data_IF_898394831869
#
_entry.id   IF_898394831869
#
_cell.length_a   1.000
_cell.length_b   1.000
_cell.length_c   1.000
_cell.angle_alpha   90.00
_cell.angle_beta   90.00
_cell.angle_gamma   90.00
#
_symmetry.space_group_name_H-M   'P 1'
#
loop_
_entity.id
_entity.type
_entity.pdbx_description
1 polymer ?
#
# COMPACT_ATOMS: atom_id res chain seq x y z
N UNK A 1 -4.24 46.99 -20.06
CA UNK A 1 -3.28 45.51 -20.00
C UNK A 1 -4.58 44.60 -19.23
N UNK A 2 -5.23 44.14 -20.09
CA UNK A 2 -6.66 43.22 -18.60
C UNK A 2 -6.62 41.87 -20.09
N UNK A 3 -6.54 42.34 -21.05
CA UNK A 3 -6.80 40.62 -22.13
C UNK A 3 -5.09 40.25 -21.69
N UNK A 4 -4.00 40.69 -21.48
CA UNK A 4 -3.04 40.00 -20.81
C UNK A 4 -2.57 38.81 -19.71
N UNK A 5 -3.46 39.50 -18.60
CA UNK A 5 -3.56 38.83 -17.17
C UNK A 5 -5.05 37.92 -17.88
N UNK A 6 -6.25 37.68 -18.56
CA UNK A 6 -6.66 36.88 -19.08
C UNK A 6 -6.56 35.44 -19.53
N UNK A 7 -5.43 35.98 -20.93
CA UNK A 7 -4.56 34.91 -21.49
C UNK A 7 -3.92 33.95 -20.54
N UNK A 8 -3.47 34.53 -19.20
CA UNK A 8 -2.60 33.98 -17.96
C UNK A 8 -3.35 33.15 -17.27
N UNK A 9 -4.26 33.58 -16.93
CA UNK A 9 -5.26 32.62 -16.19
C UNK A 9 -6.30 31.30 -16.84
N UNK A 10 -6.19 32.42 -18.30
CA UNK A 10 -6.90 30.83 -19.01
C UNK A 10 -5.58 29.60 -19.35
N UNK A 11 -4.92 29.76 -19.31
CA UNK A 11 -3.76 28.95 -19.64
C UNK A 11 -3.18 27.82 -18.20
N UNK A 12 -3.66 28.67 -16.99
CA UNK A 12 -3.55 28.18 -16.06
C UNK A 12 -4.40 27.43 -15.29
N UNK A 13 -5.63 27.81 -15.97
CA UNK A 13 -6.60 26.56 -15.83
C UNK A 13 -6.97 25.63 -16.33
N UNK A 14 -6.43 25.72 -18.31
CA UNK A 14 -6.30 24.51 -18.93
C UNK A 14 -5.32 23.47 -18.23
N UNK A 15 -4.10 23.97 -18.03
CA UNK A 15 -3.60 23.37 -17.01
C UNK A 15 -3.64 22.44 -16.16
N UNK A 16 -4.40 23.07 -15.10
CA UNK A 16 -5.27 22.19 -13.77
C UNK A 16 -6.25 21.41 -14.00
N UNK A 17 -6.27 21.75 -15.23
CA UNK A 17 -7.76 20.75 -15.93
C UNK A 17 -7.03 19.64 -16.22
N UNK A 18 -5.92 19.99 -16.95
CA UNK A 18 -5.49 18.61 -17.65
C UNK A 18 -4.84 17.45 -16.68
N UNK A 19 -4.03 18.27 -15.78
CA UNK A 19 -3.56 17.03 -14.37
C UNK A 19 -4.86 16.52 -13.50
N UNK A 20 -6.27 17.49 -13.84
CA UNK A 20 -6.80 16.31 -12.96
C UNK A 20 -7.78 15.12 -13.83
N UNK A 21 -7.33 15.19 -15.07
CA UNK A 21 -8.44 14.57 -16.28
C UNK A 21 -6.47 12.92 -15.99
N UNK A 22 -5.70 13.41 -16.09
CA UNK A 22 -4.66 12.69 -16.25
C UNK A 22 -4.87 11.78 -14.61
N UNK A 23 -4.92 12.99 -13.53
CA UNK A 23 -5.00 11.63 -12.40
C UNK A 23 -6.37 10.92 -12.22
N UNK A 24 -7.76 11.75 -12.49
CA UNK A 24 -8.72 10.34 -12.61
C UNK A 24 -8.28 9.18 -13.63
N UNK A 25 -8.27 9.95 -15.05
CA UNK A 25 -7.94 8.50 -15.54
C UNK A 25 -6.89 7.00 -15.50
N UNK A 26 -6.03 7.24 -14.42
CA UNK A 26 -5.01 6.37 -14.17
C UNK A 26 -5.90 5.93 -12.74
N UNK A 27 -6.48 6.61 -11.78
CA UNK A 27 -7.05 5.99 -10.59
C UNK A 27 -8.35 4.53 -10.77
N UNK A 28 -8.89 4.60 -11.97
CA UNK A 28 -9.61 3.02 -11.91
C UNK A 28 -8.53 1.89 -12.09
N UNK A 29 -7.51 2.46 -13.08
CA UNK A 29 -5.99 1.18 -13.12
C UNK A 29 -5.40 1.36 -11.75
N UNK A 30 -5.05 2.05 -11.39
CA UNK A 30 -4.23 2.18 -10.01
C UNK A 30 -4.95 1.53 -8.74
N UNK A 31 -6.79 2.00 -8.68
CA UNK A 31 -7.17 1.13 -7.95
C UNK A 31 -7.36 -0.50 -8.24
N UNK A 32 -7.43 -0.88 -9.43
CA UNK A 32 -7.33 -2.11 -10.18
C UNK A 32 -6.28 -3.37 -9.71
N UNK A 33 -5.09 -2.37 -10.33
CA UNK A 33 -3.56 -2.68 -9.29
C UNK A 33 -2.85 -2.83 -7.78
N UNK A 34 -3.63 -1.44 -7.35
CA UNK A 34 -3.53 -2.04 -5.89
C UNK A 34 -4.12 -3.10 -5.03
N UNK A 35 -5.90 -3.61 -5.68
CA UNK A 35 -6.69 -4.68 -5.41
C UNK A 35 -5.92 -6.07 -5.58
N UNK A 36 -4.72 -6.46 -6.92
CA UNK A 36 -4.30 -7.04 -7.56
C UNK A 36 -3.04 -7.55 -6.77
N UNK A 37 -1.73 -6.46 -6.11
CA UNK A 37 -1.73 -6.22 -4.76
C UNK A 37 -1.72 -7.30 -4.06
N UNK A 38 -2.70 -6.45 -3.17
CA UNK A 38 -3.55 -7.20 -2.22
C UNK A 38 -3.62 -8.15 -2.26
N UNK A 39 -4.25 -8.58 -3.20
CA UNK A 39 -4.96 -9.86 -3.45
C UNK A 39 -3.47 -11.24 -3.39
N UNK A 40 -2.18 -10.40 -4.49
CA UNK A 40 -1.14 -11.48 -4.14
C UNK A 40 -0.81 -11.77 -2.68
N UNK A 41 0.01 -10.73 -1.82
CA UNK A 41 0.28 -10.62 -0.53
C UNK A 41 -0.64 -11.72 0.32
N UNK A 42 -2.36 -11.21 0.04
CA UNK A 42 -3.03 -12.11 0.79
C UNK A 42 -2.52 -13.68 0.67
N UNK A 43 -2.53 -13.80 -0.85
CA UNK A 43 -2.41 -15.49 -1.01
C UNK A 43 -1.21 -16.04 -0.88
N UNK A 44 0.19 -15.13 -0.99
CA UNK A 44 1.48 -15.47 -0.13
C UNK A 44 1.10 -16.05 1.20
N UNK A 45 0.46 -14.78 2.12
CA UNK A 45 0.69 -15.05 3.48
C UNK A 45 -0.63 -16.35 3.56
N UNK A 46 -1.51 -16.86 2.81
CA UNK A 46 -2.39 -18.29 2.95
C UNK A 46 -1.35 -19.13 2.79
N UNK A 47 -0.42 -19.08 1.36
CA UNK A 47 0.56 -20.45 1.50
C UNK A 47 1.49 -20.71 2.20
N UNK A 48 1.47 -19.55 3.06
CA UNK A 48 2.65 -19.91 4.42
C UNK A 48 1.84 -21.16 5.63
N UNK A 49 2.75 -21.85 5.90
CA UNK A 49 2.53 -22.44 7.42
C UNK A 49 1.71 -22.00 8.29
N UNK A 50 0.43 -22.73 9.16
CA UNK A 50 0.02 -21.66 9.98
C UNK A 50 0.91 -20.77 11.22
N UNK A 51 2.05 -21.57 11.44
CA UNK A 51 2.96 -21.13 12.61
C UNK A 51 3.24 -20.22 11.89
N UNK A 52 3.88 -19.94 10.65
CA UNK A 52 4.83 -19.15 10.22
C UNK A 52 4.14 -17.65 9.78
N UNK A 53 2.87 -17.87 9.51
CA UNK A 53 1.84 -16.37 9.33
C UNK A 53 1.30 -15.92 10.72
N UNK A 54 1.41 -16.69 11.43
CA UNK A 54 1.09 -16.33 12.90
C UNK A 54 2.20 -15.34 13.09
N UNK A 55 3.90 -16.08 13.56
CA UNK A 55 4.75 -15.39 13.73
C UNK A 55 4.90 -13.56 12.95
N UNK A 56 4.45 -14.24 11.40
CA UNK A 56 5.01 -12.78 10.80
C UNK A 56 4.08 -12.10 10.88
N UNK A 57 2.64 -11.96 11.34
CA UNK A 57 1.52 -11.07 11.81
C UNK A 57 1.48 -10.81 12.69
N UNK A 58 2.73 -11.14 14.11
CA UNK A 58 2.38 -10.88 15.37
C UNK A 58 3.83 -10.08 15.03
N UNK A 59 4.93 -10.14 14.45
CA UNK A 59 6.00 -9.30 13.85
C UNK A 59 5.29 -7.89 13.27
N UNK A 60 4.83 -8.29 12.47
CA UNK A 60 4.44 -6.91 11.51
C UNK A 60 3.31 -6.12 12.27
N UNK A 61 2.04 -6.68 12.31
CA UNK A 61 0.61 -5.80 12.53
C UNK A 61 1.36 -5.71 14.07
N UNK A 62 1.80 -6.32 15.21
CA UNK A 62 1.58 -6.17 16.67
C UNK A 62 3.14 -5.53 16.78
N UNK A 63 3.80 -5.40 16.08
CA UNK A 63 5.04 -5.07 16.14
C UNK A 63 6.46 -5.89 17.59
N UNK A 64 6.31 -6.98 17.77
CA UNK A 64 6.24 -8.05 18.42
C UNK A 64 7.72 -8.50 18.13
N UNK A 65 8.54 -8.34 19.00
CA UNK A 65 10.13 -8.93 18.90
C UNK A 65 10.07 -10.74 18.44
N UNK A 66 10.77 -11.12 18.18
CA UNK A 66 10.94 -12.08 17.74
C UNK A 66 10.82 -13.95 18.73
N UNK A 67 11.75 -12.49 19.71
CA UNK A 67 11.92 -13.56 21.32
C UNK A 67 10.65 -13.24 21.95
N UNK A 68 9.85 -12.67 21.83
CA UNK A 68 8.61 -12.24 22.68
C UNK A 68 7.39 -12.74 22.06
N UNK A 69 7.39 -13.50 20.48
CA UNK A 69 6.45 -14.28 19.75
C UNK A 69 7.27 -15.66 20.27
N UNK A 70 8.47 -15.83 20.59
CA UNK A 70 8.38 -17.67 20.81
C UNK A 70 7.82 -17.93 21.73
N UNK A 71 7.96 -16.83 22.64
CA UNK A 71 7.43 -17.12 24.56
C UNK A 71 5.90 -16.89 24.07
N UNK A 72 4.97 -15.84 23.47
CA UNK A 72 3.43 -16.31 23.22
C UNK A 72 3.36 -17.58 23.14
N UNK A 73 4.07 -18.17 21.45
CA UNK A 73 4.02 -19.12 20.85
C UNK A 73 4.40 -20.57 21.47
N UNK A 74 5.36 -20.47 22.69
CA UNK A 74 5.78 -21.59 23.44
C UNK A 74 7.04 -22.28 22.50
N UNK A 75 7.68 -21.69 21.61
CA UNK A 75 8.79 -21.73 20.66
C UNK A 75 10.12 -21.58 21.14
N UNK A 76 11.16 -22.19 20.98
CA UNK A 76 12.30 -21.98 21.19
C UNK A 76 12.54 -20.39 19.82
N UNK A 77 13.80 -19.73 19.95
CA UNK A 77 13.80 -18.40 19.65
C UNK A 77 13.98 -18.93 18.26
N UNK A 78 14.94 -19.94 18.14
CA UNK A 78 15.57 -20.67 16.73
C UNK A 78 14.91 -21.35 15.71
N UNK A 79 13.06 -21.47 16.18
CA UNK A 79 12.34 -21.75 15.52
C UNK A 79 11.26 -20.81 14.92
N UNK A 80 11.71 -19.88 15.38
CA UNK A 80 10.82 -18.35 15.12
C UNK A 80 11.37 -17.45 13.97
N UNK A 81 13.36 -17.56 14.16
CA UNK A 81 14.01 -17.13 13.03
C UNK A 81 13.85 -17.71 11.91
#
# INVERSE_FOLDING_TARGET
DHLRNEGTRARLHEALISDEQELCSDAPQAALEASNDLRHIEAALRGLPDKTRQIFLLNRIHGRKYGEIATVMGLSQSAVE
#
